data_IF_826559983183
#
_entry.id   IF_826559983183
#
_cell.length_a   1.000
_cell.length_b   1.000
_cell.length_c   1.000
_cell.angle_alpha   90.00
_cell.angle_beta   90.00
_cell.angle_gamma   90.00
#
_symmetry.space_group_name_H-M   'P 1'
#
loop_
_entity.id
_entity.type
_entity.pdbx_description
1 polymer ?
#
# COMPACT_ATOMS: atom_id res chain seq x y z
N UNK A 1 -5.84 13.35 12.92
CA UNK A 1 -5.51 14.38 11.86
C UNK A 1 -4.49 15.23 12.10
N UNK A 2 -3.90 15.61 12.71
CA UNK A 2 -2.53 16.54 12.39
C UNK A 2 -1.35 16.08 12.31
N UNK A 3 -1.07 14.13 12.17
CA UNK A 3 0.09 13.68 11.33
C UNK A 3 -0.45 13.58 9.38
N UNK A 4 -1.18 14.12 9.45
CA UNK A 4 -1.86 13.93 8.26
C UNK A 4 -1.70 15.21 7.26
N UNK A 5 -1.68 16.45 8.46
CA UNK A 5 -1.36 17.55 7.80
C UNK A 5 -0.02 17.99 7.95
N UNK A 6 0.73 17.22 8.74
CA UNK A 6 2.36 17.16 8.61
C UNK A 6 2.80 16.82 7.59
N UNK A 7 2.34 15.48 7.46
CA UNK A 7 2.98 14.90 6.46
C UNK A 7 2.70 15.44 4.82
N UNK A 8 1.51 16.05 4.87
CA UNK A 8 1.07 16.50 3.47
C UNK A 8 1.97 18.06 3.34
N UNK A 9 2.14 18.77 4.45
CA UNK A 9 2.81 19.93 4.70
C UNK A 9 4.06 19.67 4.21
N UNK A 10 4.79 18.26 4.28
CA UNK A 10 6.01 17.78 4.38
C UNK A 10 6.35 17.86 2.90
N UNK A 11 5.24 17.22 2.29
CA UNK A 11 5.53 16.57 1.01
C UNK A 11 5.79 18.11 -0.24
N UNK A 12 4.62 19.31 0.04
CA UNK A 12 4.53 19.72 -0.16
C UNK A 12 5.82 20.80 -0.21
N UNK A 13 6.69 21.27 1.14
CA UNK A 13 7.82 21.41 1.66
C UNK A 13 8.82 20.83 0.46
N UNK A 14 8.87 19.36 0.48
CA UNK A 14 9.91 18.47 -0.38
C UNK A 14 10.01 18.80 -1.64
N UNK A 15 8.59 19.59 -2.64
CA UNK A 15 8.38 19.85 -3.91
C UNK A 15 8.88 21.09 -3.85
N UNK A 16 8.41 22.20 -2.64
CA UNK A 16 8.83 23.49 -2.99
C UNK A 16 10.51 23.76 -3.06
N UNK A 17 11.15 22.63 -2.35
CA UNK A 17 13.09 22.53 -2.15
C UNK A 17 12.96 22.28 -3.39
N UNK A 18 12.37 21.48 -4.88
CA UNK A 18 12.92 21.32 -5.98
C UNK A 18 13.02 22.24 -6.66
N UNK A 19 11.84 23.28 -6.54
CA UNK A 19 11.50 24.52 -7.28
C UNK A 19 12.67 25.59 -7.56
N UNK A 20 12.97 25.69 -6.33
CA UNK A 20 14.12 26.54 -5.61
C UNK A 20 15.44 25.78 -6.07
N UNK A 21 15.54 24.76 -6.94
CA UNK A 21 16.74 24.14 -6.98
C UNK A 21 17.63 23.31 -6.08
N UNK A 22 16.88 23.66 -4.70
CA UNK A 22 17.32 22.76 -3.45
C UNK A 22 16.77 21.12 -3.62
N UNK A 23 16.93 20.70 -4.83
CA UNK A 23 16.19 19.09 -4.45
C UNK A 23 16.85 18.05 -3.78
N UNK A 24 18.39 18.85 -3.54
CA UNK A 24 19.19 17.30 -2.39
C UNK A 24 18.67 17.28 -1.18
N UNK A 25 18.12 18.22 -0.70
CA UNK A 25 17.89 18.63 0.61
C UNK A 25 16.85 18.26 0.90
N UNK A 26 15.40 17.59 -0.10
CA UNK A 26 13.74 16.99 0.13
C UNK A 26 14.02 15.61 0.85
N UNK A 27 15.28 14.97 0.91
CA UNK A 27 14.94 13.89 1.36
C UNK A 27 14.73 13.85 3.05
N UNK A 28 15.84 15.27 3.00
CA UNK A 28 16.16 15.62 4.64
C UNK A 28 15.02 16.19 5.40
N UNK A 29 14.14 17.00 4.56
CA UNK A 29 12.98 17.41 4.66
C UNK A 29 11.59 16.62 4.90
N UNK A 30 11.88 15.49 4.06
CA UNK A 30 11.22 14.27 4.14
C UNK A 30 11.32 13.81 5.27
N UNK A 31 12.26 13.51 6.17
CA UNK A 31 12.76 12.30 7.09
C UNK A 31 12.85 13.36 8.29
N UNK A 32 12.63 14.87 8.48
CA UNK A 32 12.13 15.69 9.46
C UNK A 32 10.95 15.53 9.55
N UNK A 33 10.25 15.91 8.24
CA UNK A 33 8.59 15.46 8.67
C UNK A 33 8.19 14.18 9.19
N UNK A 34 8.88 13.06 8.70
CA UNK A 34 8.49 12.04 9.08
C UNK A 34 8.47 11.64 10.72
N UNK A 35 9.90 11.99 11.29
CA UNK A 35 9.86 12.19 12.73
C UNK A 35 9.49 12.74 13.71
N UNK A 36 8.96 14.07 12.99
CA UNK A 36 8.19 14.78 13.54
C UNK A 36 5.87 14.35 13.82
N UNK A 37 5.84 14.00 12.50
CA UNK A 37 4.81 12.99 12.62
C UNK A 37 4.88 12.10 13.39
N UNK A 38 5.60 11.74 13.48
CA UNK A 38 6.40 10.14 14.36
C UNK A 38 6.07 10.79 16.06
N UNK A 39 6.71 12.06 16.32
CA UNK A 39 6.39 12.34 17.78
C UNK A 39 4.88 12.75 17.78
N UNK A 40 4.54 13.91 17.14
CA UNK A 40 2.87 14.11 16.82
C UNK A 40 1.64 12.69 17.43
N UNK A 41 2.15 11.76 16.73
CA UNK A 41 1.09 10.56 16.40
C UNK A 41 1.14 9.62 18.19
N UNK A 42 1.99 10.39 19.15
CA UNK A 42 1.41 10.01 20.28
C UNK A 42 0.67 10.89 21.26
N UNK A 43 1.01 12.45 20.49
CA UNK A 43 0.00 13.52 21.38
C UNK A 43 -1.58 12.94 21.20
N UNK A 44 -2.48 13.76 22.05
CA UNK A 44 -3.56 13.39 22.10
C UNK A 44 -4.33 14.01 20.54
N UNK A 45 -5.23 13.50 20.05
CA UNK A 45 -5.96 14.56 18.99
C UNK A 45 -6.30 15.96 19.35
N UNK A 46 -6.45 17.05 18.41
CA UNK A 46 -6.89 18.50 18.87
C UNK A 46 -8.39 17.93 19.10
N UNK A 47 -9.53 18.60 19.82
CA UNK A 47 -10.68 18.68 20.07
C UNK A 47 -11.34 19.28 18.52
N UNK A 48 -10.83 20.37 17.69
CA UNK A 48 -11.43 21.02 16.29
C UNK A 48 -11.73 19.85 15.51
N UNK A 49 -11.11 18.63 14.87
CA UNK A 49 -11.27 17.28 14.86
C UNK A 49 -12.06 16.45 14.49
N UNK A 50 -12.84 17.11 16.05
CA UNK A 50 -14.80 16.24 16.31
C UNK A 50 -15.06 16.10 15.43
N UNK A 51 -15.55 17.41 14.24
CA UNK A 51 -16.65 17.66 13.60
C UNK A 51 -16.34 16.69 12.48
N UNK A 52 -15.15 16.18 11.98
CA UNK A 52 -14.95 15.19 10.87
C UNK A 52 -15.29 13.83 11.06
N UNK A 53 -15.34 13.33 12.68
CA UNK A 53 -15.59 12.11 12.94
C UNK A 53 -16.40 11.05 12.11
N UNK A 54 -17.40 11.51 11.48
CA UNK A 54 -18.19 10.97 10.65
C UNK A 54 -17.79 10.50 9.46
N UNK A 55 -16.46 11.13 8.71
CA UNK A 55 -15.56 10.73 7.78
C UNK A 55 -14.13 10.06 7.74
N UNK A 56 -13.36 10.64 8.99
CA UNK A 56 -12.29 9.97 9.59
C UNK A 56 -12.23 9.99 10.96
N UNK A 57 -11.59 8.85 11.84
CA UNK A 57 -10.97 8.70 12.94
C UNK A 57 -9.94 7.84 12.98
N UNK A 58 -9.14 8.62 14.45
CA UNK A 58 -7.73 8.11 14.59
C UNK A 58 -7.82 7.17 15.75
N UNK A 59 -8.72 6.62 15.96
CA UNK A 59 -8.37 5.18 16.61
C UNK A 59 -7.67 4.44 16.80
N UNK A 60 -7.52 3.50 17.96
CA UNK A 60 -6.46 2.77 18.32
C UNK A 60 -5.93 1.78 16.96
N UNK A 61 -6.24 1.55 16.31
CA UNK A 61 -5.81 0.91 15.22
C UNK A 61 -5.07 1.61 14.09
N UNK A 62 -6.20 2.96 14.06
CA UNK A 62 -5.47 3.69 13.08
C UNK A 62 -3.97 4.76 13.41
N UNK A 63 -4.23 4.78 14.50
CA UNK A 63 -2.79 5.02 15.39
C UNK A 63 -1.43 4.11 15.81
N UNK A 64 -1.95 2.66 15.77
CA UNK A 64 -1.09 1.31 15.25
C UNK A 64 -0.15 1.59 13.75
N UNK A 65 -1.19 1.57 12.99
CA UNK A 65 -0.89 1.07 11.48
C UNK A 65 -0.31 2.78 10.94
N UNK A 66 -0.54 3.84 11.59
CA UNK A 66 -0.02 5.22 11.27
C UNK A 66 1.37 4.92 11.90
N UNK A 67 2.06 4.54 13.15
CA UNK A 67 2.93 4.79 13.38
C UNK A 67 4.19 3.63 12.84
N UNK A 68 3.64 3.02 12.39
CA UNK A 68 3.93 1.71 11.48
C UNK A 68 4.32 1.66 10.34
N UNK A 69 3.54 2.93 9.92
CA UNK A 69 4.22 3.21 8.24
C UNK A 69 4.95 4.43 8.30
N UNK A 70 4.77 4.72 9.26
CA UNK A 70 5.54 5.85 9.57
C UNK A 70 7.25 5.83 9.74
N UNK A 71 7.67 4.73 10.80
CA UNK A 71 8.71 4.01 10.38
C UNK A 71 9.00 3.06 9.17
N UNK A 72 8.54 2.62 8.81
CA UNK A 72 8.65 2.07 7.26
C UNK A 72 9.14 3.02 6.19
N UNK A 73 8.75 3.87 6.10
CA UNK A 73 8.48 5.25 5.44
C UNK A 73 10.14 5.51 5.74
N UNK A 74 10.49 5.70 7.12
CA UNK A 74 11.65 6.19 7.67
C UNK A 74 12.79 5.77 6.87
N UNK A 75 12.59 4.42 7.46
CA UNK A 75 13.76 3.69 7.09
C UNK A 75 13.52 3.87 5.26
N UNK A 76 12.79 3.49 4.37
CA UNK A 76 12.96 3.84 2.89
C UNK A 76 13.38 5.31 2.78
N UNK A 77 13.51 6.09 3.47
CA UNK A 77 13.87 7.30 2.83
C UNK A 77 15.25 7.50 3.90
N UNK A 78 15.78 6.50 4.01
CA UNK A 78 17.41 6.46 4.40
C UNK A 78 17.94 6.03 3.43
N UNK A 79 17.62 4.35 3.14
CA UNK A 79 17.73 3.92 1.89
C UNK A 79 17.92 5.20 0.47
N UNK A 80 16.75 6.05 0.43
CA UNK A 80 16.87 6.94 -0.58
C UNK A 80 18.35 7.66 -1.00
N UNK A 81 18.67 7.78 0.17
CA UNK A 81 20.28 8.51 0.02
C UNK A 81 21.06 8.01 -1.20
N UNK A 82 21.21 6.65 -0.71
CA UNK A 82 21.63 5.31 -1.60
C UNK A 82 21.35 5.26 -2.59
N UNK A 83 19.83 4.98 -3.09
CA UNK A 83 19.34 4.32 -4.13
C UNK A 83 18.97 5.94 -5.41
N UNK A 84 19.08 6.77 -5.09
CA UNK A 84 18.63 8.19 -6.29
C UNK A 84 20.08 8.88 -6.59
N UNK A 85 20.78 8.24 -5.46
CA UNK A 85 22.49 9.21 -6.23
C UNK A 85 22.96 9.56 -7.21
N UNK A 86 21.84 9.01 -8.30
CA UNK A 86 22.64 9.70 -9.65
C UNK A 86 21.47 10.36 -10.28
N UNK A 87 20.54 10.31 -9.68
CA UNK A 87 18.99 11.19 -10.17
C UNK A 87 18.71 12.31 -9.66
N UNK A 88 19.75 12.98 -9.73
CA UNK A 88 20.00 14.49 -8.50
C UNK A 88 19.19 15.47 -9.04
N UNK A 89 18.28 15.59 -10.29
CA UNK A 89 17.25 16.84 -10.66
C UNK A 89 15.56 16.54 -10.17
N UNK A 90 15.33 15.18 -10.02
CA UNK A 90 13.84 14.72 -9.51
C UNK A 90 13.66 14.20 -8.64
N UNK A 91 15.02 14.28 -7.94
CA UNK A 91 14.80 13.65 -6.13
C UNK A 91 13.20 14.38 -5.36
N UNK A 92 13.09 15.24 -5.75
CA UNK A 92 12.06 16.60 -4.79
C UNK A 92 10.70 16.00 -4.83
N UNK A 93 10.61 15.76 -5.94
CA UNK A 93 9.16 15.10 -7.28
C UNK A 93 8.85 13.58 -6.71
N UNK A 94 9.98 13.06 -6.36
CA UNK A 94 10.14 11.59 -5.86
C UNK A 94 9.75 11.28 -4.76
N UNK A 95 10.15 12.38 -3.52
CA UNK A 95 10.29 12.06 -2.35
C UNK A 95 9.02 12.55 -2.06
N UNK A 96 8.68 13.64 -2.35
CA UNK A 96 6.75 14.23 -2.43
C UNK A 96 6.00 13.37 -2.89
N UNK A 97 6.16 12.86 -3.86
CA UNK A 97 4.91 12.13 -4.50
C UNK A 97 4.95 10.60 -3.28
N UNK A 98 5.96 10.14 -3.28
CA UNK A 98 5.88 9.18 -1.77
C UNK A 98 5.58 9.83 -1.01
N UNK A 99 5.01 10.95 -0.24
CA UNK A 99 5.09 11.21 0.75
C UNK A 99 3.41 11.81 0.60
N UNK A 100 2.68 12.14 -0.47
CA UNK A 100 1.51 12.04 -0.82
C UNK A 100 0.67 10.76 -0.31
N UNK A 101 1.19 9.66 -1.40
CA UNK A 101 0.79 8.03 -1.24
C UNK A 101 0.55 7.91 0.28
N UNK A 102 1.64 8.37 1.09
CA UNK A 102 1.51 7.99 2.40
C UNK A 102 0.47 8.65 3.35
N UNK A 103 0.43 10.11 2.65
CA UNK A 103 -1.22 10.79 3.03
C UNK A 103 -2.40 10.09 2.95
N UNK A 104 -2.22 9.17 1.55
CA UNK A 104 -3.57 8.53 1.21
C UNK A 104 -3.74 7.57 2.05
N UNK A 105 -2.64 6.60 2.45
CA UNK A 105 -2.38 5.58 3.57
C UNK A 105 -2.94 5.89 4.91
N UNK A 106 -2.35 7.22 5.13
CA UNK A 106 -3.36 7.62 6.29
C UNK A 106 -4.86 8.03 6.86
N UNK A 107 -5.04 8.65 5.27
CA UNK A 107 -6.47 8.38 5.51
C UNK A 107 -7.28 7.36 5.60
N UNK A 108 -7.05 6.12 4.76
CA UNK A 108 -6.89 4.89 4.43
C UNK A 108 -7.05 3.99 6.19
N UNK A 109 -6.39 4.48 7.36
CA UNK A 109 -6.73 4.09 8.25
C UNK A 109 -7.78 4.47 9.31
N UNK A 110 -7.86 5.54 8.67
CA UNK A 110 -9.03 6.55 9.59
C UNK A 110 -10.04 6.58 9.27
N UNK A 111 -10.78 6.08 7.85
CA UNK A 111 -11.82 6.04 7.08
C UNK A 111 -13.08 5.39 7.84
N UNK A 112 -13.88 6.23 7.90
CA UNK A 112 -15.38 6.01 8.40
C UNK A 112 -16.26 5.92 7.49
N UNK A 113 -16.00 6.14 5.74
CA UNK A 113 -16.98 6.13 5.10
C UNK A 113 -16.61 6.33 3.69
N UNK A 114 -17.67 5.34 2.82
CA UNK A 114 -16.89 4.82 1.30
C UNK A 114 -16.34 5.96 0.36
N UNK A 115 -16.95 6.95 1.11
CA UNK A 115 -16.26 8.59 -0.18
C UNK A 115 -14.79 8.49 0.31
N UNK A 116 -14.42 8.54 2.06
CA UNK A 116 -13.31 9.06 2.62
C UNK A 116 -12.66 7.75 1.84
N UNK A 117 -12.99 6.45 1.82
CA UNK A 117 -12.07 4.74 1.61
C UNK A 117 -12.00 5.54 -0.09
N UNK A 118 -12.59 5.35 -0.95
CA UNK A 118 -12.62 5.98 -2.16
C UNK A 118 -11.38 7.22 -2.72
N UNK A 119 -11.37 7.90 -1.72
CA UNK A 119 -10.57 9.41 -1.69
C UNK A 119 -9.11 8.79 -1.22
N UNK A 120 -9.15 7.80 -0.33
CA UNK A 120 -8.08 7.18 0.41
C UNK A 120 -7.37 6.20 -0.68
N UNK A 121 -7.36 5.41 -1.45
CA UNK A 121 -7.79 4.64 -2.28
C UNK A 121 -6.37 5.75 -3.54
N UNK A 122 -7.26 6.44 -3.97
CA UNK A 122 -6.97 7.36 -5.11
C UNK A 122 -5.97 8.19 -4.47
N UNK A 123 -5.57 8.72 -3.35
CA UNK A 123 -4.23 9.50 -2.60
C UNK A 123 -3.52 8.54 -2.63
N UNK A 124 -3.85 7.62 -2.41
CA UNK A 124 -2.30 6.09 -2.48
C UNK A 124 -1.42 5.86 -3.53
N UNK A 125 -2.69 5.86 -4.53
CA UNK A 125 -2.59 5.18 -6.40
C UNK A 125 -1.82 5.96 -6.98
N UNK A 126 -2.52 7.34 -7.18
CA UNK A 126 -1.91 8.12 -8.62
C UNK A 126 -0.72 8.38 -8.58
N UNK A 127 0.28 8.87 -7.25
CA UNK A 127 1.28 9.00 -7.04
C UNK A 127 2.33 8.15 -7.52
N UNK A 128 1.57 7.08 -7.33
CA UNK A 128 2.72 5.89 -7.63
C UNK A 128 2.33 4.93 -8.85
N UNK A 129 1.59 5.80 -9.83
CA UNK A 129 1.68 5.67 -11.42
C UNK A 129 2.94 6.61 -12.00
N UNK A 130 2.66 7.51 -11.22
CA UNK A 130 3.67 8.17 -11.99
C UNK A 130 5.16 7.83 -11.07
N UNK A 131 5.40 7.59 -9.95
CA UNK A 131 6.78 6.91 -9.34
C UNK A 131 7.14 6.02 -10.34
N UNK A 132 6.50 4.50 -10.60
CA UNK A 132 6.55 3.46 -11.16
C UNK A 132 7.30 3.98 -12.57
N UNK A 133 6.79 4.66 -13.33
CA UNK A 133 7.19 5.56 -14.65
C UNK A 133 8.29 6.26 -14.43
N UNK A 134 9.20 6.51 -12.90
CA UNK A 134 9.93 7.81 -12.85
C UNK A 134 11.40 7.83 -13.55
N UNK A 135 11.75 6.98 -14.11
CA UNK A 135 13.22 6.86 -14.72
C UNK A 135 12.44 6.52 -16.22
N UNK A 136 12.14 7.55 -16.92
CA UNK A 136 11.77 7.81 -18.30
C UNK A 136 12.54 7.25 -19.44
N UNK A 137 14.11 6.95 -18.94
CA UNK A 137 14.91 6.36 -20.31
C UNK A 137 14.56 5.19 -20.40
N UNK A 138 14.09 3.95 -19.07
CA UNK A 138 14.40 2.78 -19.00
C UNK A 138 12.88 2.48 -19.81
N UNK A 139 12.28 1.91 -20.68
CA UNK A 139 11.30 0.96 -21.18
C UNK A 139 10.03 0.55 -20.33
N UNK A 140 10.96 -0.43 -19.36
CA UNK A 140 10.52 -1.49 -18.45
C UNK A 140 9.54 -0.48 -17.32
N UNK A 141 9.99 0.86 -16.97
CA UNK A 141 9.94 1.75 -15.99
C UNK A 141 8.49 2.27 -16.98
N UNK A 142 8.35 2.62 -18.07
CA UNK A 142 7.48 3.46 -18.66
C UNK A 142 6.09 2.20 -19.05
N UNK A 143 6.30 1.26 -19.08
CA UNK A 143 5.31 0.22 -19.85
C UNK A 143 5.00 -0.39 -18.11
N UNK A 144 5.57 -0.25 -17.19
CA UNK A 144 5.07 -0.77 -15.70
C UNK A 144 4.13 0.63 -15.30
N UNK A 145 4.40 1.53 -15.73
CA UNK A 145 3.92 3.45 -15.08
C UNK A 145 2.19 2.66 -16.10
N UNK A 146 2.59 2.50 -17.27
CA UNK A 146 1.29 2.39 -17.83
C UNK A 146 0.13 1.47 -17.56
N UNK A 147 0.94 0.35 -16.93
CA UNK A 147 0.18 -1.15 -17.27
C UNK A 147 -0.33 -0.84 -15.72
N UNK A 148 0.24 -0.03 -14.39
CA UNK A 148 -0.29 -0.15 -13.43
C UNK A 148 -1.14 0.98 -13.13
N UNK A 149 -1.41 2.16 -14.41
CA UNK A 149 -2.28 3.01 -14.35
C UNK A 149 -3.91 2.05 -14.77
N UNK A 150 -3.11 1.83 -15.98
CA UNK A 150 -4.35 1.36 -16.86
C UNK A 150 -5.33 0.24 -15.23
N UNK A 151 -5.09 -0.68 -15.68
CA UNK A 151 -5.21 -1.80 -14.61
C UNK A 151 -6.07 -1.96 -13.19
N UNK A 152 -5.25 -0.49 -12.68
CA UNK A 152 -5.41 0.00 -11.14
C UNK A 152 -6.61 1.19 -11.85
N UNK A 153 -6.72 2.10 -12.27
CA UNK A 153 -8.29 2.43 -13.28
C UNK A 153 -9.24 1.91 -13.22
N UNK A 154 -9.08 0.83 -13.92
CA UNK A 154 -9.88 -0.69 -14.48
C UNK A 154 -10.76 -1.25 -12.93
N UNK A 155 -9.41 -1.53 -11.81
CA UNK A 155 -9.57 -1.59 -10.51
C UNK A 155 -10.96 -0.68 -9.64
N UNK A 156 -10.24 0.76 -9.72
CA UNK A 156 -11.44 1.51 -9.55
C UNK A 156 -12.79 2.05 -9.40
N UNK A 157 -12.86 1.45 -10.74
CA UNK A 157 -13.79 1.44 -11.42
C UNK A 157 -15.06 0.46 -10.61
N UNK A 158 -14.66 -0.88 -10.60
CA UNK A 158 -14.80 -2.11 -10.04
C UNK A 158 -15.04 -1.00 -8.43
N UNK A 159 -14.42 -0.76 -7.61
CA UNK A 159 -14.60 -0.04 -5.98
C UNK A 159 -15.94 0.89 -6.90
N UNK A 160 -15.65 1.95 -7.21
CA UNK A 160 -17.17 2.87 -7.83
C UNK A 160 -18.42 2.05 -7.75
N UNK A 161 -18.23 1.28 -8.59
CA UNK A 161 -19.37 0.54 -9.13
C UNK A 161 -20.15 -0.23 -7.46
N UNK A 162 -19.01 -1.19 -7.06
CA UNK A 162 -19.12 -1.38 -5.94
C UNK A 162 -20.30 -1.03 -4.46
N UNK A 163 -19.29 0.47 -4.35
CA UNK A 163 -20.15 1.40 -3.60
C UNK A 163 -20.89 1.90 -4.37
N UNK A 164 -21.23 2.24 -5.46
CA UNK A 164 -22.73 2.49 -5.57
C UNK A 164 -23.72 1.43 -5.57
N UNK A 165 -23.83 0.10 -5.89
CA UNK A 165 -24.72 -1.39 -5.43
C UNK A 165 -24.71 -0.90 -3.98
N UNK A 166 -23.99 -1.07 -2.84
CA UNK A 166 -23.71 -0.93 -1.46
C UNK A 166 -24.80 0.53 -0.98
N UNK A 167 -24.52 1.84 -1.96
CA UNK A 167 -25.35 2.93 -1.61
C UNK A 167 -26.95 3.08 -2.07
N UNK A 168 -26.99 2.18 -3.29
CA UNK A 168 -28.73 2.01 -3.63
C UNK A 168 -29.15 1.10 -2.89
N UNK A 169 -28.49 0.30 -2.26
CA UNK A 169 -29.20 -1.21 -1.33
C UNK A 169 -29.12 -0.08 -0.04
N UNK A 170 -27.90 0.26 0.84
CA UNK A 170 -28.39 1.04 2.34
C UNK A 170 -28.70 2.59 2.38
N UNK A 171 -28.66 2.76 1.29
CA UNK A 171 -28.82 4.91 1.27
C UNK A 171 -27.75 5.65 1.92
N UNK A 172 -26.58 4.96 2.16
CA UNK A 172 -25.76 5.67 3.30
C UNK A 172 -24.27 5.45 2.57
N UNK A 173 -23.29 5.89 2.80
CA UNK A 173 -21.79 5.69 2.83
C UNK A 173 -21.12 6.07 4.01
N UNK A 174 -21.65 5.40 5.22
CA UNK A 174 -21.15 5.53 6.87
C UNK A 174 -20.85 4.39 6.91
N UNK A 175 -19.31 3.86 7.16
CA UNK A 175 -19.52 2.15 7.69
C UNK A 175 -20.26 1.92 8.74
N UNK A 176 -20.63 2.18 10.02
CA UNK A 176 -21.40 1.79 10.76
C UNK A 176 -22.85 1.32 10.30
N UNK A 177 -23.60 2.07 10.00
CA UNK A 177 -24.67 2.39 8.99
C UNK A 177 -25.09 1.31 8.05
N UNK A 178 -23.61 0.47 7.56
CA UNK A 178 -23.82 -0.26 6.52
C UNK A 178 -23.62 -1.75 6.97
N UNK A 179 -22.50 -1.97 8.52
CA UNK A 179 -22.71 -2.65 9.02
C UNK A 179 -24.06 -3.09 9.72
N UNK A 180 -25.09 -2.10 10.19
CA UNK A 180 -26.33 -1.95 11.01
C UNK A 180 -27.21 -3.36 10.02
N UNK A 181 -26.89 -2.15 8.46
CA UNK A 181 -27.75 -2.61 7.18
C UNK A 181 -27.79 -4.24 6.57
N UNK A 182 -26.33 -4.64 6.81
CA UNK A 182 -25.78 -5.94 6.99
C UNK A 182 -26.05 -7.14 7.60
N UNK A 183 -26.25 -6.43 8.46
CA UNK A 183 -26.41 -7.30 9.51
C UNK A 183 -28.53 -7.80 9.55
N UNK A 184 -29.57 -6.17 9.34
CA UNK A 184 -30.41 -6.66 9.52
C UNK A 184 -30.77 -6.75 8.00
N UNK A 185 -30.23 -6.91 6.97
CA UNK A 185 -30.52 -7.75 5.52
C UNK A 185 -29.64 -8.42 4.86
N UNK A 186 -29.50 -9.42 5.34
CA UNK A 186 -28.20 -10.34 4.76
C UNK A 186 -27.96 -10.89 3.67
N UNK A 187 -29.66 -11.20 3.53
CA UNK A 187 -29.85 -11.71 1.84
C UNK A 187 -30.04 -10.85 0.77
N UNK A 188 -29.89 -9.63 1.13
CA UNK A 188 -30.20 -8.25 -0.05
C UNK A 188 -29.35 -8.41 -1.18
N UNK A 189 -28.96 -8.86 -2.46
CA UNK A 189 -28.66 -9.66 -3.36
C UNK A 189 -27.80 -8.65 -3.82
N UNK A 190 -28.49 -6.89 -4.03
CA UNK A 190 -27.91 -5.88 -4.73
C UNK A 190 -26.49 -5.14 -3.27
N UNK A 191 -26.81 -5.63 -2.17
CA UNK A 191 -25.56 -5.28 -1.18
C UNK A 191 -24.56 -5.98 -1.12
N UNK A 192 -25.17 -7.50 -1.55
CA UNK A 192 -24.08 -8.66 -1.60
C UNK A 192 -23.13 -8.29 -2.79
N UNK A 193 -23.92 -8.07 -4.22
CA UNK A 193 -22.81 -7.80 -5.77
C UNK A 193 -22.08 -6.67 -5.12
N UNK A 194 -22.32 -5.74 -4.68
CA UNK A 194 -21.61 -4.40 -4.32
C UNK A 194 -20.49 -4.67 -3.33
N UNK A 195 -20.84 -5.79 -2.65
CA UNK A 195 -19.78 -5.95 -1.72
C UNK A 195 -18.78 -7.08 -2.01
N UNK A 196 -19.08 -8.23 -3.08
CA UNK A 196 -18.23 -8.72 -3.90
C UNK A 196 -17.27 -8.00 -4.59
N UNK A 197 -18.12 -6.84 -5.66
CA UNK A 197 -17.45 -5.57 -6.05
C UNK A 197 -16.28 -5.05 -5.47
N UNK A 198 -16.59 -4.41 -4.64
CA UNK A 198 -15.50 -3.60 -3.22
C UNK A 198 -14.55 -4.83 -3.07
N UNK A 199 -14.45 -6.32 -2.89
CA UNK A 199 -13.83 -7.17 -2.56
C UNK A 199 -12.56 -7.66 -3.41
N UNK A 200 -13.18 -7.54 -4.70
CA UNK A 200 -12.55 -7.81 -6.14
C UNK A 200 -11.87 -6.52 -6.09
N UNK A 201 -12.12 -5.03 -6.15
CA UNK A 201 -10.99 -4.27 -6.45
C UNK A 201 -10.33 -4.10 -5.09
N UNK A 202 -10.38 -4.43 -3.87
CA UNK A 202 -9.26 -4.34 -2.37
C UNK A 202 -8.59 -5.50 -2.94
N UNK A 203 -8.86 -6.53 -3.49
CA UNK A 203 -7.97 -7.75 -4.01
C UNK A 203 -7.04 -7.63 -4.97
N UNK A 204 -7.97 -6.94 -5.95
CA UNK A 204 -6.27 -6.10 -6.28
C UNK A 204 -5.46 -5.48 -6.37
N UNK A 205 -5.88 -4.44 -4.88
CA UNK A 205 -5.09 -3.10 -4.58
C UNK A 205 -3.94 -4.07 -3.60
N UNK A 206 -4.20 -5.51 -2.62
CA UNK A 206 -3.54 -5.72 -2.05
C UNK A 206 -2.88 -7.48 -3.38
N UNK A 207 -3.08 -7.05 -4.14
CA UNK A 207 -2.62 -8.15 -4.90
C UNK A 207 -2.75 -9.58 -4.88
N UNK A 208 -4.40 -9.65 -4.50
CA UNK A 208 -4.20 -11.41 -4.09
C UNK A 208 -5.10 -11.99 -5.95
N UNK A 209 -4.16 -13.05 -5.78
CA UNK A 209 -4.97 -13.48 -7.13
C UNK A 209 -5.80 -14.76 -7.17
N UNK A 210 -6.58 -14.25 -8.03
CA UNK A 210 -6.33 -14.13 -9.79
C UNK A 210 -5.64 -12.55 -9.71
N UNK A 211 -6.06 -11.38 -9.04
CA UNK A 211 -6.19 -9.97 -9.38
C UNK A 211 -5.03 -9.53 -8.94
N UNK A 212 -3.79 -10.24 -9.15
CA UNK A 212 -2.02 -9.88 -8.98
C UNK A 212 -1.16 -9.75 -10.52
N UNK A 213 -2.16 -10.07 -10.70
CA UNK A 213 -1.09 -10.01 -12.91
C UNK A 213 -0.41 -8.47 -12.92
N UNK A 214 -0.77 -7.43 -12.62
CA UNK A 214 -0.06 -6.31 -12.39
C UNK A 214 1.21 -6.13 -12.11
N UNK A 215 1.46 -6.62 -10.81
CA UNK A 215 2.19 -6.43 -9.46
C UNK A 215 3.40 -7.28 -9.83
N UNK A 216 3.83 -8.12 -10.94
CA UNK A 216 4.87 -8.93 -11.04
C UNK A 216 5.91 -7.94 -11.69
N UNK A 217 5.20 -7.23 -13.01
CA UNK A 217 5.32 -6.58 -14.48
C UNK A 217 5.68 -5.06 -13.92
N UNK A 218 4.94 -4.35 -12.76
CA UNK A 218 4.99 -3.08 -12.10
C UNK A 218 6.68 -3.45 -11.12
N UNK A 219 5.90 -3.82 -10.39
CA UNK A 219 7.85 -4.23 -9.54
C UNK A 219 8.81 -4.23 -10.15
N UNK A 220 8.76 -4.98 -11.24
CA UNK A 220 10.30 -5.77 -11.91
C UNK A 220 10.59 -4.35 -13.06
N UNK A 221 9.58 -3.73 -13.13
CA UNK A 221 9.93 -2.12 -13.99
C UNK A 221 9.91 -1.13 -13.52
N UNK A 222 9.80 -0.92 -12.25
CA UNK A 222 9.78 0.39 -11.21
C UNK A 222 10.80 0.24 -10.87
N UNK A 223 11.54 1.60 -10.33
CA UNK A 223 12.46 2.12 -9.92
C UNK A 223 12.81 0.92 -8.53
N UNK A 224 13.76 0.34 -8.13
CA UNK A 224 13.90 -0.52 -6.94
C UNK A 224 13.39 -0.15 -5.53
N UNK A 225 13.66 1.50 -5.69
CA UNK A 225 13.33 2.21 -4.30
C UNK A 225 11.50 1.74 -4.19
N UNK A 226 10.90 2.56 -5.21
CA UNK A 226 9.98 2.36 -5.17
C UNK A 226 9.34 1.57 -5.24
N UNK A 227 9.36 -0.01 -5.52
CA UNK A 227 9.08 -0.84 -5.47
C UNK A 227 9.22 -1.39 -4.21
N UNK A 228 10.29 -1.13 -3.15
CA UNK A 228 10.46 -1.61 -1.90
C UNK A 228 9.44 -0.35 -0.99
N UNK A 229 9.18 0.33 -1.57
CA UNK A 229 7.47 1.29 -1.42
C UNK A 229 6.15 0.51 -1.25
N UNK A 230 6.26 0.45 -2.65
CA UNK A 230 4.95 -0.07 -2.74
C UNK A 230 4.66 -1.78 -2.61
N UNK A 231 5.78 -2.45 -2.10
CA UNK A 231 5.94 -4.04 -1.60
C UNK A 231 5.66 -3.59 0.16
N UNK A 232 5.78 -2.73 0.67
CA UNK A 232 5.76 -2.86 1.91
C UNK A 232 4.91 -1.24 2.47
N UNK A 233 4.84 0.09 2.40
CA UNK A 233 3.71 0.81 3.13
C UNK A 233 2.41 0.94 2.61
N UNK A 234 2.55 0.60 1.26
CA UNK A 234 1.26 0.76 -0.14
C UNK A 234 0.36 -0.74 0.73
N UNK A 235 1.15 -1.51 0.99
CA UNK A 235 0.40 -2.96 0.88
C UNK A 235 -0.31 -3.09 2.64
N UNK A 236 0.53 -2.41 3.47
CA UNK A 236 0.34 -2.06 4.70
C UNK A 236 -1.52 -0.87 4.72
N UNK A 237 -1.22 -0.25 3.76
CA UNK A 237 -2.38 0.62 4.08
C UNK A 237 -3.48 -0.14 3.45
N UNK A 238 -3.23 -0.55 1.81
CA UNK A 238 -4.49 -1.47 1.14
C UNK A 238 -5.00 -2.46 1.86
N UNK A 239 -4.02 -3.34 2.94
CA UNK A 239 -4.64 -4.48 3.54
C UNK A 239 -5.19 -3.66 4.94
N UNK A 240 -5.10 -3.11 5.43
CA UNK A 240 -5.84 -2.53 6.72
C UNK A 240 -7.13 -2.33 6.10
N UNK A 241 -7.20 -1.25 4.51
CA UNK A 241 -8.43 -0.93 4.09
C UNK A 241 -8.90 -2.04 4.00
N UNK A 242 -8.96 -3.46 3.20
CA UNK A 242 -9.55 -4.42 2.67
C UNK A 242 -9.76 -5.53 3.89
N UNK A 243 -9.00 -5.44 5.31
CA UNK A 243 -9.36 -5.81 6.73
C UNK A 243 -10.25 -4.52 7.22
N UNK A 244 -10.43 -3.66 7.62
CA UNK A 244 -11.54 -2.67 7.82
C UNK A 244 -12.36 -2.61 6.88
N UNK A 245 -12.45 -2.99 6.45
CA UNK A 245 -13.71 -3.04 5.06
C UNK A 245 -14.60 -4.09 5.38
N UNK A 246 -13.82 -5.75 5.38
CA UNK A 246 -14.35 -6.90 5.44
C UNK A 246 -15.16 -7.40 6.91
N UNK A 247 -14.67 -6.87 7.60
CA UNK A 247 -14.58 -6.86 8.68
C UNK A 247 -15.55 -6.08 10.18
N UNK A 248 -15.68 -5.25 9.26
CA UNK A 248 -16.74 -3.88 9.96
C UNK A 248 -17.99 -3.59 8.78
N UNK A 249 -17.40 -3.62 7.63
CA UNK A 249 -18.85 -2.78 7.18
C UNK A 249 -19.38 -4.32 6.67
N UNK A 250 -18.96 -4.96 5.77
CA UNK A 250 -19.58 -6.56 5.60
C UNK A 250 -19.69 -7.45 6.56
N UNK A 251 -19.44 -7.36 7.49
CA UNK A 251 -19.82 -8.46 8.28
C UNK A 251 -21.07 -9.31 8.56
N UNK A 252 -22.48 -8.83 8.40
CA UNK A 252 -23.68 -9.59 8.10
C UNK A 252 -23.02 -10.57 7.30
N UNK A 253 -22.86 -10.26 6.78
CA UNK A 253 -22.77 -11.09 5.34
C UNK A 253 -21.61 -12.03 5.16
N UNK A 254 -20.54 -12.09 6.03
CA UNK A 254 -19.46 -13.13 6.54
C UNK A 254 -19.89 -14.38 5.92
N UNK A 255 -20.70 -14.98 5.76
CA UNK A 255 -20.96 -16.51 5.08
C UNK A 255 -20.89 -16.30 3.56
N UNK A 256 -20.91 -15.12 2.77
CA UNK A 256 -21.18 -14.97 1.70
C UNK A 256 -19.28 -14.97 1.12
N UNK A 257 -18.67 -13.47 1.53
CA UNK A 257 -17.82 -13.37 1.38
C UNK A 257 -16.67 -14.12 1.88
N UNK A 258 -16.57 -15.03 3.17
CA UNK A 258 -15.48 -15.83 3.44
C UNK A 258 -15.05 -16.68 2.79
N UNK A 259 -16.10 -18.08 1.78
CA UNK A 259 -15.76 -18.43 1.36
C UNK A 259 -14.85 -17.76 -0.25
N UNK A 260 -15.49 -17.20 -0.71
CA UNK A 260 -14.65 -15.95 -2.23
C UNK A 260 -13.14 -15.75 -1.22
N UNK A 261 -12.90 -15.40 -0.37
CA UNK A 261 -11.72 -15.18 0.30
C UNK A 261 -10.75 -16.32 0.42
N UNK A 262 -11.23 -17.74 0.74
CA UNK A 262 -10.85 -19.04 1.05
C UNK A 262 -10.26 -19.50 -0.73
N UNK A 263 -11.05 -18.91 -1.51
CA UNK A 263 -10.78 -19.33 -2.75
C UNK A 263 -9.53 -19.12 -3.05
N UNK A 264 -9.58 -17.66 -3.17
CA UNK A 264 -8.77 -16.09 -2.98
C UNK A 264 -7.17 -16.75 -2.64
N UNK A 265 -7.32 -17.31 -1.12
CA UNK A 265 -5.91 -17.06 -0.46
C UNK A 265 -5.59 -18.56 -1.14
N UNK A 266 -5.83 -19.58 -1.33
CA UNK A 266 -6.10 -20.88 -1.99
C UNK A 266 -4.91 -20.68 -2.95
N UNK A 267 -5.73 -20.09 -4.19
CA UNK A 267 -5.16 -19.55 -5.62
C UNK A 267 -4.25 -18.79 -5.51
N UNK A 268 -3.69 -18.24 -4.39
CA UNK A 268 -2.79 -17.16 -4.15
C UNK A 268 -1.87 -17.92 -3.53
N UNK A 269 -1.31 -18.18 -2.80
CA UNK A 269 -0.52 -19.63 -2.31
C UNK A 269 0.26 -20.37 -3.19
N UNK A 270 -0.85 -20.65 -3.80
CA UNK A 270 -0.67 -21.96 -4.71
C UNK A 270 0.13 -21.24 -6.22
N UNK A 271 -0.76 -20.47 -6.91
CA UNK A 271 0.00 -19.56 -8.24
C UNK A 271 1.45 -18.91 -7.46
N UNK A 272 1.51 -17.69 -6.20
CA UNK A 272 2.67 -17.25 -6.23
C UNK A 272 3.96 -18.22 -5.65
N UNK A 273 3.61 -19.08 -5.28
CA UNK A 273 4.97 -20.03 -5.31
C UNK A 273 5.24 -20.95 -6.13
N UNK A 274 4.42 -21.57 -7.24
CA UNK A 274 4.84 -21.79 -8.26
C UNK A 274 5.22 -20.63 -9.09
N UNK A 275 4.83 -20.00 -9.19
CA UNK A 275 5.46 -18.99 -10.43
C UNK A 275 6.70 -17.76 -9.98
N UNK A 276 6.82 -17.99 -8.67
CA UNK A 276 8.27 -17.60 -8.09
C UNK A 276 9.33 -18.06 -8.41
N UNK A 277 9.08 -19.60 -8.28
CA UNK A 277 10.33 -20.75 -8.74
C UNK A 277 10.39 -20.32 -10.26
N UNK A 278 10.11 -20.44 -10.79
CA UNK A 278 10.08 -20.28 -12.13
C UNK A 278 10.82 -18.70 -13.05
N UNK A 279 11.05 -17.99 -11.90
CA UNK A 279 11.74 -16.58 -12.17
C UNK A 279 13.22 -17.08 -12.19
N UNK A 280 13.72 -16.15 -13.35
CA UNK A 280 14.51 -16.04 -13.66
C UNK A 280 15.57 -14.76 -13.07
N UNK A 281 14.38 -13.57 -12.64
CA UNK A 281 15.04 -12.22 -11.95
C UNK A 281 14.65 -12.07 -10.91
N UNK A 282 15.58 -11.54 -9.87
CA UNK A 282 15.38 -11.50 -8.59
C UNK A 282 14.15 -10.77 -7.75
N UNK A 283 14.12 -9.44 -8.65
CA UNK A 283 13.17 -8.71 -8.44
C UNK A 283 11.70 -8.84 -8.49
N UNK A 284 12.14 -9.67 -9.76
CA UNK A 284 10.51 -10.61 -10.10
C UNK A 284 9.93 -11.66 -9.25
N UNK A 285 10.87 -12.35 -8.73
CA UNK A 285 10.62 -13.41 -7.47
C UNK A 285 10.47 -12.73 -6.50
N UNK A 286 10.73 -11.69 -5.90
CA UNK A 286 10.55 -10.86 -4.73
C UNK A 286 9.25 -10.44 -4.87
N UNK A 287 8.58 -10.44 -6.29
CA UNK A 287 7.43 -9.77 -6.08
C UNK A 287 5.94 -11.05 -6.18
N UNK A 288 6.48 -11.88 -6.38
CA UNK A 288 5.78 -13.16 -6.40
C UNK A 288 5.82 -13.69 -4.96
N UNK A 289 7.21 -13.44 -4.12
CA UNK A 289 7.08 -13.51 -2.67
C UNK A 289 6.04 -12.84 -2.27
N UNK A 290 6.06 -11.55 -2.84
CA UNK A 290 5.02 -10.15 -1.85
C UNK A 290 3.42 -10.94 -1.96
N UNK A 291 3.15 -11.50 -3.24
CA UNK A 291 1.96 -12.19 -3.63
C UNK A 291 1.52 -13.22 -2.64
N UNK A 292 2.59 -14.29 -2.68
CA UNK A 292 2.29 -15.32 -1.59
C UNK A 292 1.89 -14.71 -0.20
N UNK A 293 2.53 -13.58 0.31
CA UNK A 293 2.66 -12.85 1.67
C UNK A 293 1.09 -12.51 1.62
N UNK A 294 0.53 -12.09 0.83
CA UNK A 294 -0.61 -11.66 0.54
C UNK A 294 -1.68 -13.06 0.73
N UNK A 295 -1.42 -13.96 0.40
CA UNK A 295 -2.28 -15.35 0.67
C UNK A 295 -2.11 -15.78 2.64
N UNK A 296 -1.08 -15.43 2.74
CA UNK A 296 -0.59 -15.83 4.10
C UNK A 296 -1.33 -14.90 4.97
N UNK A 297 -1.01 -13.13 4.86
CA UNK A 297 -2.11 -12.35 5.91
C UNK A 297 -3.77 -12.48 5.38
N UNK A 298 -3.93 -13.10 4.13
CA UNK A 298 -5.36 -13.47 4.07
C UNK A 298 -6.33 -14.45 4.90
N UNK A 299 -5.04 -15.15 5.79
CA UNK A 299 -5.35 -16.06 6.94
C UNK A 299 -6.47 -15.57 7.95
N UNK A 300 -6.21 -14.55 8.07
CA UNK A 300 -6.65 -13.59 9.29
C UNK A 300 -7.97 -13.75 9.16
N UNK A 301 -8.66 -13.84 8.35
CA UNK A 301 -10.09 -13.44 8.04
C UNK A 301 -11.04 -14.79 8.39
N UNK A 302 -10.28 -15.83 8.61
CA UNK A 302 -10.49 -17.13 9.44
C UNK A 302 -10.46 -17.34 10.75
N UNK A 303 -9.95 -16.48 11.55
CA UNK A 303 -9.52 -16.72 13.03
C UNK A 303 -9.36 -15.32 13.61
N UNK A 304 -10.98 -14.39 13.05
CA UNK A 304 -11.17 -12.95 13.50
C UNK A 304 -11.42 -13.29 15.35
N UNK A 305 -10.64 -12.53 15.85
CA UNK A 305 -10.78 -12.47 17.47
C UNK A 305 -10.72 -10.43 17.81
N UNK A 306 -10.54 -10.16 19.27
CA UNK A 306 -10.07 -8.80 19.52
C UNK A 306 -9.02 -8.47 19.13
N UNK A 307 -7.94 -9.59 19.06
CA UNK A 307 -7.08 -9.25 18.81
C UNK A 307 -5.74 -9.39 17.30
N UNK A 308 -6.96 -9.66 16.39
CA UNK A 308 -6.62 -9.85 14.82
C UNK A 308 -6.00 -8.62 14.15
N UNK A 309 -6.42 -7.31 14.47
CA UNK A 309 -5.70 -6.09 14.29
C UNK A 309 -4.47 -5.97 14.65
N UNK A 310 -4.15 -6.49 15.83
CA UNK A 310 -2.65 -6.47 16.14
C UNK A 310 -1.78 -7.16 15.17
N UNK A 311 -2.14 -8.49 15.65
CA UNK A 311 -1.59 -9.75 14.83
C UNK A 311 -1.10 -9.29 13.05
N UNK A 312 -1.97 -8.32 12.55
CA UNK A 312 -1.98 -8.08 11.23
C UNK A 312 -0.69 -6.78 10.96
N UNK A 313 -1.11 -5.98 12.47
CA UNK A 313 -0.15 -5.56 12.24
C UNK A 313 1.34 -5.65 12.13
N UNK A 314 1.75 -6.75 13.46
CA UNK A 314 2.43 -7.51 13.66
C UNK A 314 2.93 -8.32 12.67
N UNK A 315 2.11 -8.86 11.78
CA UNK A 315 3.00 -9.22 10.50
C UNK A 315 3.38 -8.55 9.43
N UNK A 316 2.46 -7.65 8.92
CA UNK A 316 3.10 -6.52 7.73
C UNK A 316 4.38 -5.44 8.63
N UNK A 317 4.12 -5.14 9.91
CA UNK A 317 5.72 -4.65 10.11
C UNK A 317 6.93 -5.37 9.81
N UNK A 318 6.51 -6.93 10.21
CA UNK A 318 7.82 -7.97 10.32
C UNK A 318 8.17 -8.34 8.86
N UNK A 319 7.25 -8.51 7.67
CA UNK A 319 7.33 -8.52 6.38
C UNK A 319 8.14 -7.15 5.74
N UNK A 320 7.63 -5.83 6.31
CA UNK A 320 8.05 -4.65 6.12
C UNK A 320 9.52 -4.48 6.21
N UNK A 321 9.85 -4.40 7.28
CA UNK A 321 11.62 -4.46 8.02
C UNK A 321 12.16 -5.78 6.59
N UNK A 322 11.58 -7.32 6.48
CA UNK A 322 12.22 -7.78 6.36
C UNK A 322 12.40 -7.84 4.35
N UNK A 323 11.12 -6.88 3.78
CA UNK A 323 11.39 -6.30 2.47
C UNK A 323 12.28 -5.49 1.61
N UNK A 324 12.05 -4.86 2.98
CA UNK A 324 13.02 -3.21 2.66
C UNK A 324 14.98 -4.20 3.14
N UNK A 325 15.26 -4.96 4.23
CA UNK A 325 16.07 -5.37 3.77
C UNK A 325 16.53 -6.30 2.85
N UNK A 326 16.05 -7.28 1.81
CA UNK A 326 16.26 -7.97 0.63
C UNK A 326 16.25 -6.90 -0.06
N UNK A 327 15.18 -5.73 -0.59
CA UNK A 327 15.36 -4.59 -1.00
C UNK A 327 16.31 -4.05 -1.17
N UNK A 328 16.98 -3.32 0.07
CA UNK A 328 18.88 -2.97 0.32
C UNK A 328 19.98 -3.71 -0.35
N UNK A 329 19.70 -4.84 -0.37
CA UNK A 329 20.49 -5.99 -1.06
C UNK A 329 20.01 -5.55 -2.46
N UNK A 330 18.87 -5.96 -2.69
CA UNK A 330 18.64 -5.77 -4.08
C UNK A 330 19.37 -4.63 -4.82
N UNK A 331 18.87 -3.21 -4.17
CA UNK A 331 19.55 -1.97 -4.41
C UNK A 331 20.92 -1.70 -4.46
N UNK A 332 21.83 -2.53 -3.58
CA UNK A 332 23.31 -2.83 -4.07
C UNK A 332 23.72 -3.62 -5.01
N UNK A 333 23.08 -4.72 -5.48
CA UNK A 333 23.71 -5.23 -6.33
C UNK A 333 22.76 -4.56 -7.78
N UNK A 334 21.94 -4.28 -8.12
CA UNK A 334 21.66 -3.37 -9.01
C UNK A 334 22.34 -2.08 -9.31
N UNK A 335 23.09 -1.43 -8.04
CA UNK A 335 24.00 -0.36 -8.39
C UNK A 335 25.42 -1.56 -9.18
N UNK A 336 25.98 -2.50 -8.58
CA UNK A 336 27.19 -2.63 -8.78
C UNK A 336 27.21 -3.03 -9.97
N UNK A 337 26.46 -3.85 -10.33
CA UNK A 337 26.11 -5.20 -11.59
C UNK A 337 25.27 -4.61 -12.96
N UNK A 338 24.48 -3.37 -12.49
CA UNK A 338 23.29 -3.31 -13.41
C UNK A 338 22.43 -3.96 -13.54
N UNK A 339 22.24 -5.31 -13.25
CA UNK A 339 21.46 -5.74 -13.26
C UNK A 339 20.56 -6.32 -12.02
N UNK A 340 19.12 -6.90 -12.40
CA UNK A 340 18.80 -7.95 -11.36
C UNK A 340 18.44 -9.23 -11.60
N UNK A 341 19.03 -10.04 -12.78
CA UNK A 341 18.89 -10.93 -12.70
C UNK A 341 19.67 -11.95 -11.50
N UNK A 342 19.50 -13.42 -11.42
CA UNK A 342 20.42 -14.17 -10.76
C UNK A 342 22.22 -14.11 -11.23
N UNK A 343 22.22 -14.73 -12.15
CA UNK A 343 23.49 -14.05 -12.62
C UNK A 343 24.16 -13.00 -12.28
N UNK A 344 23.54 -11.41 -11.90
CA UNK A 344 24.41 -10.50 -11.25
C UNK A 344 24.75 -11.01 -9.61
N UNK A 345 24.14 -11.93 -8.96
CA UNK A 345 24.17 -12.56 -7.69
C UNK A 345 25.72 -13.20 -7.48
N UNK A 346 26.06 -13.80 -8.95
CA UNK A 346 26.97 -14.55 -8.87
C UNK A 346 28.68 -14.17 -8.37
N UNK A 347 29.14 -14.93 -7.41
CA UNK A 347 30.56 -14.61 -7.38
C UNK A 347 30.82 -12.99 -6.18
N UNK A 348 29.70 -12.89 -5.87
CA UNK A 348 29.53 -11.37 -4.93
C UNK A 348 30.40 -11.54 -3.38
N UNK A 349 30.43 -12.80 -2.92
CA UNK A 349 30.61 -13.52 -1.59
C UNK A 349 32.25 -13.54 -1.65
N UNK A 350 32.89 -13.12 -2.97
CA UNK A 350 34.41 -13.33 -3.34
C UNK A 350 35.00 -11.82 -3.87
N UNK A 351 34.12 -10.70 -4.25
CA UNK A 351 34.21 -9.28 -5.19
C UNK A 351 33.65 -8.52 -3.77
N UNK A 352 32.48 -8.60 -3.16
CA UNK A 352 32.51 -7.63 -1.94
C UNK A 352 32.08 -8.42 -0.61
N UNK A 353 33.56 -8.94 0.07
CA UNK A 353 33.06 -9.70 1.10
C UNK A 353 32.52 -8.59 2.69
N UNK A 354 31.81 -8.67 3.03
CA UNK A 354 31.16 -7.97 4.42
C UNK A 354 32.21 -7.70 4.96
#
# INVERSE_FOLDING_TARGET
MGVLIIIFLTAVAALFAGVFEQGKYSRYIGILGLILAFYVSFLPELSFFDQYKSMYEYGANAALFTKISLVVTLLIFFLGGFAFSNHRSHQSELYALMLISLVGGFVLFGFQNLVTLFIGIEILSIPLYVLAGSNKSDLRSNEASIKYFLMGAFATGFLLFGIALVYGSASTFDLYKIHEFSVSNPKNLMFSMGAVLMLVALAFKVSMAPFHMWSPDVYQGSPSLITAFMMSVVKIAAFFAFFKMMTIGFFGITGEWINIVGVLIIITLFLANVMGLAQSNAKRMLAYSSVSHVGYLGLIFFGLNSLSAYNLAFYLFAYSLATIGVMMCLIWVEKLKRETSYDAFKGLAQSEPI
#
